data_IF_904165521721
#
_entry.id   IF_904165521721
#
_cell.length_a   1.000
_cell.length_b   1.000
_cell.length_c   1.000
_cell.angle_alpha   90.00
_cell.angle_beta   90.00
_cell.angle_gamma   90.00
#
_symmetry.space_group_name_H-M   'P 1'
#
loop_
_entity.id
_entity.type
_entity.pdbx_description
1 polymer ?
#
# COMPACT_ATOMS: atom_id res chain seq x y z
N UNK A 1 -5.90 -8.47 -9.76
CA UNK A 1 -6.37 -8.11 -8.47
C UNK A 1 -5.90 -7.07 -7.67
N UNK A 2 -4.21 -6.90 -8.08
CA UNK A 2 -3.30 -5.88 -7.10
C UNK A 2 -3.73 -4.91 -7.52
N UNK A 3 -4.07 -4.33 -8.78
CA UNK A 3 -4.10 -3.04 -9.39
C UNK A 3 -5.21 -2.18 -8.55
N UNK A 4 -6.34 -3.40 -7.82
CA UNK A 4 -7.32 -2.34 -7.26
C UNK A 4 -6.88 -2.25 -5.71
N UNK A 5 -5.52 -3.51 -5.42
CA UNK A 5 -5.49 -3.04 -3.64
C UNK A 5 -4.68 -2.09 -4.03
N UNK A 6 -3.64 -2.03 -4.62
CA UNK A 6 -2.81 -0.75 -5.09
C UNK A 6 -3.29 0.48 -4.97
N UNK A 7 -4.46 1.11 -5.60
CA UNK A 7 -5.17 2.02 -5.94
C UNK A 7 -5.81 2.25 -4.48
N UNK A 8 -6.40 1.33 -3.49
CA UNK A 8 -6.81 1.52 -2.77
C UNK A 8 -5.83 1.75 -1.72
N UNK A 9 -4.64 1.37 -1.45
CA UNK A 9 -3.23 1.77 -0.55
C UNK A 9 -2.91 3.27 -0.93
N UNK A 10 -2.96 3.73 -2.50
CA UNK A 10 -2.90 5.06 -3.13
C UNK A 10 -4.09 6.01 -2.27
N UNK A 11 -5.10 5.89 -2.35
CA UNK A 11 -5.81 6.57 -1.79
C UNK A 11 -6.30 6.85 -0.78
N UNK A 12 -6.09 5.82 0.28
CA UNK A 12 -5.77 5.94 1.99
C UNK A 12 -4.66 6.80 2.05
N UNK A 13 -3.39 6.44 1.39
CA UNK A 13 -1.84 7.06 1.40
C UNK A 13 -2.19 8.37 1.62
N UNK A 14 -2.83 9.15 0.43
CA UNK A 14 -3.19 10.24 0.63
C UNK A 14 -3.84 11.06 1.55
N UNK A 15 -4.49 10.27 2.22
CA UNK A 15 -5.40 11.11 3.44
C UNK A 15 -4.38 10.51 4.82
N UNK A 16 -3.61 9.24 4.95
CA UNK A 16 -3.15 8.75 5.96
C UNK A 16 -1.71 8.25 5.30
N UNK A 17 -0.99 8.35 5.61
CA UNK A 17 0.47 8.34 5.24
C UNK A 17 0.88 6.83 5.19
N UNK A 18 -0.09 5.81 6.55
CA UNK A 18 -0.28 4.53 6.98
C UNK A 18 -1.13 3.93 6.95
N UNK A 19 -1.31 3.11 6.02
CA UNK A 19 -2.32 2.58 5.08
C UNK A 19 -2.53 0.48 6.14
N UNK A 20 -3.49 0.68 6.99
CA UNK A 20 -2.89 -0.60 8.30
C UNK A 20 -3.35 -2.02 7.36
N UNK A 21 -3.02 -2.97 7.31
CA UNK A 21 -3.13 -4.15 6.72
C UNK A 21 -4.13 -4.79 6.86
N UNK A 22 -4.72 -4.89 7.85
CA UNK A 22 -6.06 -5.48 8.40
C UNK A 22 -7.85 -4.69 7.63
N UNK A 23 -7.26 -2.95 7.27
CA UNK A 23 -8.13 -2.53 6.98
C UNK A 23 -8.32 -3.43 5.11
N UNK A 24 -7.06 -3.42 4.35
CA UNK A 24 -7.17 -3.91 3.23
C UNK A 24 -7.99 -5.29 3.18
N UNK A 25 -7.22 -5.94 4.27
CA UNK A 25 -7.96 -7.44 4.77
C UNK A 25 -9.33 -7.19 4.51
N UNK A 26 -9.96 -6.77 4.92
CA UNK A 26 -11.70 -6.27 5.61
C UNK A 26 -11.79 -5.86 4.20
N UNK A 27 -11.27 -4.87 3.69
CA UNK A 27 -12.01 -4.56 2.46
C UNK A 27 -12.03 -5.44 1.37
N UNK A 28 -11.29 -6.18 1.08
CA UNK A 28 -11.09 -7.07 0.06
C UNK A 28 -11.43 -8.44 0.17
N UNK A 29 -11.53 -8.57 1.90
CA UNK A 29 -11.67 -10.22 2.50
C UNK A 29 -11.09 -11.28 2.22
N UNK A 30 -9.69 -11.01 2.41
CA UNK A 30 -8.57 -11.53 1.65
C UNK A 30 -7.35 -11.63 3.09
N UNK A 31 -6.23 -12.45 3.00
CA UNK A 31 -5.29 -11.88 4.17
C UNK A 31 -4.14 -11.98 2.96
N UNK A 32 -3.36 -10.88 3.85
CA UNK A 32 -2.20 -10.25 2.90
C UNK A 32 -1.24 -11.26 3.60
N UNK A 33 -0.52 -11.91 1.98
CA UNK A 33 0.64 -12.71 2.34
C UNK A 33 1.94 -11.92 2.14
N UNK A 34 3.14 -12.49 2.63
CA UNK A 34 4.30 -12.05 1.91
C UNK A 34 4.77 -12.34 0.70
N UNK A 35 3.94 -12.84 -0.01
CA UNK A 35 3.95 -12.24 -1.48
C UNK A 35 3.50 -11.68 -2.11
N UNK A 36 1.77 -11.70 -1.96
CA UNK A 36 1.36 -10.30 -1.86
C UNK A 36 1.79 -8.90 -1.43
N UNK A 37 2.25 -8.64 -0.34
CA UNK A 37 2.91 -7.87 -0.52
C UNK A 37 4.22 -7.07 -1.05
N UNK A 38 4.95 -7.98 -1.41
CA UNK A 38 5.83 -8.06 -2.18
C UNK A 38 5.71 -7.33 -3.46
N UNK A 39 4.45 -8.09 -3.74
CA UNK A 39 3.57 -7.65 -5.55
C UNK A 39 3.26 -6.30 -5.36
N UNK A 40 2.62 -5.48 -4.11
CA UNK A 40 2.32 -4.67 -4.19
C UNK A 40 3.48 -3.50 -3.63
N UNK A 41 4.35 -3.83 -3.00
CA UNK A 41 5.38 -2.90 -2.76
C UNK A 41 5.81 -2.34 -3.50
N UNK A 42 6.44 -3.57 -4.79
CA UNK A 42 7.31 -3.42 -6.59
C UNK A 42 6.24 -2.28 -6.84
N UNK A 43 4.82 -2.81 -7.23
CA UNK A 43 4.04 -1.71 -8.01
C UNK A 43 3.77 -0.74 -7.27
N UNK A 44 3.80 -0.56 -6.07
CA UNK A 44 4.23 1.18 -5.05
C UNK A 44 5.36 2.23 -5.65
N UNK A 45 6.40 0.93 -5.67
CA UNK A 45 7.71 1.64 -6.12
C UNK A 45 7.80 1.97 -7.72
N UNK A 46 7.08 1.44 -8.34
CA UNK A 46 6.96 1.34 -9.59
C UNK A 46 5.73 2.73 -10.15
N UNK A 47 5.18 3.28 -8.90
CA UNK A 47 4.61 4.81 -9.21
C UNK A 47 5.00 5.72 -8.95
N UNK A 48 5.56 6.78 -10.29
CA UNK A 48 6.08 8.09 -10.10
C UNK A 48 5.66 9.10 -9.03
N UNK A 49 5.03 9.15 -8.43
CA UNK A 49 4.24 9.90 -7.16
C UNK A 49 4.99 9.55 -6.10
N UNK A 50 5.50 8.50 -5.50
CA UNK A 50 5.94 8.09 -4.61
C UNK A 50 7.19 8.27 -4.33
N UNK A 51 7.92 8.72 -2.89
CA UNK A 51 9.40 8.87 -2.84
C UNK A 51 9.91 7.56 -1.84
N UNK A 52 8.78 7.09 -1.12
CA UNK A 52 9.33 6.12 -0.33
C UNK A 52 8.16 5.03 0.27
N UNK A 53 8.42 3.74 0.43
CA UNK A 53 7.62 2.79 0.74
C UNK A 53 8.15 2.07 1.96
N UNK A 54 7.49 1.82 2.77
CA UNK A 54 8.19 0.93 4.27
C UNK A 54 6.89 0.07 4.62
N UNK A 55 7.33 -1.22 4.20
CA UNK A 55 6.46 -1.99 5.13
C UNK A 55 6.42 -1.91 6.72
N UNK A 56 5.98 -1.85 7.13
CA UNK A 56 5.70 -2.29 8.95
C UNK A 56 5.16 -3.39 9.35
N UNK A 57 4.90 -3.49 10.39
CA UNK A 57 4.73 -4.52 11.26
C UNK A 57 2.87 -4.59 10.77
N UNK A 58 2.60 -3.48 11.00
CA UNK A 58 0.98 -3.24 11.08
C UNK A 58 0.07 -2.94 9.84
N UNK A 59 1.21 -2.63 8.79
CA UNK A 59 0.78 -1.87 7.38
C UNK A 59 1.90 -1.28 6.45
N UNK A 60 1.22 -0.87 5.54
CA UNK A 60 1.97 0.06 4.18
C UNK A 60 2.23 1.69 4.90
N UNK A 61 3.44 2.01 5.16
CA UNK A 61 3.93 3.54 5.09
C UNK A 61 3.98 4.17 3.86
N UNK A 62 3.54 5.18 2.88
CA UNK A 62 3.62 5.41 2.00
C UNK A 62 3.85 6.73 1.95
N UNK A 63 5.07 7.42 1.27
CA UNK A 63 5.40 8.97 1.17
C UNK A 63 5.85 9.06 -0.05
N UNK A 64 4.91 10.06 -0.28
CA UNK A 64 4.90 11.21 -1.78
C UNK A 64 5.82 12.12 -1.69
N UNK A 65 6.55 12.58 -2.93
CA UNK A 65 7.06 13.65 -3.86
C UNK A 65 6.25 14.70 -2.67
N UNK A 66 6.93 15.71 -2.28
CA UNK A 66 6.59 16.73 -1.68
C UNK A 66 6.18 17.80 -3.09
N UNK A 67 5.41 18.22 -3.82
CA UNK A 67 4.83 19.12 -4.45
C UNK A 67 5.40 20.77 -4.45
#
# INVERSE_FOLDING_TARGET
MEEKILNFILECAEVQKLVPFSLIEEEFNLILDEALKSVITDALWDNDTISDVTIGTDGFTVTFFEN
#
